data_IF_641140563855
#
_entry.id   IF_641140563855
#
_cell.length_a   1.000
_cell.length_b   1.000
_cell.length_c   1.000
_cell.angle_alpha   90.00
_cell.angle_beta   90.00
_cell.angle_gamma   90.00
#
_symmetry.space_group_name_H-M   'P 1'
#
loop_
_entity.id
_entity.type
_entity.pdbx_description
1 polymer ?
#
# COMPACT_ATOMS: atom_id res chain seq x y z
N UNK A 1 -22.84 -17.04 -9.60
CA UNK A 1 -22.01 -16.17 -9.76
C UNK A 1 -21.78 -14.98 -10.78
N UNK A 2 -21.79 -13.61 -11.06
CA UNK A 2 -21.22 -12.99 -11.70
C UNK A 2 -20.35 -12.51 -11.77
N UNK A 3 -19.07 -12.45 -12.48
CA UNK A 3 -18.12 -11.66 -12.11
C UNK A 3 -18.29 -10.42 -13.38
N UNK A 4 -17.85 -9.31 -12.33
CA UNK A 4 -18.22 -7.73 -12.67
C UNK A 4 -16.88 -7.54 -13.17
N UNK A 5 -17.19 -6.11 -13.45
CA UNK A 5 -15.66 -4.89 -14.18
C UNK A 5 -15.00 -5.02 -13.23
N UNK A 6 -14.74 -4.78 -11.37
CA UNK A 6 -14.02 -4.81 -11.00
C UNK A 6 -13.32 -5.65 -10.40
N UNK A 7 -13.70 -7.05 -10.49
CA UNK A 7 -13.08 -8.22 -10.15
C UNK A 7 -12.36 -8.47 -11.48
N UNK A 8 -12.46 -8.11 -13.09
CA UNK A 8 -11.99 -8.44 -14.12
C UNK A 8 -10.16 -7.44 -13.63
N UNK A 9 -10.80 -5.65 -13.63
CA UNK A 9 -9.97 -5.08 -13.71
C UNK A 9 -8.78 -5.63 -12.65
N UNK A 10 -9.55 -6.05 -11.29
CA UNK A 10 -8.48 -6.44 -10.05
C UNK A 10 -7.54 -7.75 -10.44
N UNK A 11 -7.92 -8.90 -11.60
CA UNK A 11 -7.43 -9.97 -12.07
C UNK A 11 -6.06 -9.83 -12.91
N UNK A 12 -7.07 -7.94 -13.80
CA UNK A 12 -5.57 -8.02 -14.78
C UNK A 12 -4.26 -6.81 -14.14
N UNK A 13 -4.76 -6.39 -12.90
CA UNK A 13 -3.58 -5.57 -12.73
C UNK A 13 -3.18 -6.26 -11.41
N UNK A 14 -3.35 -7.61 -10.71
CA UNK A 14 -2.82 -9.00 -10.09
C UNK A 14 -3.45 -8.04 -8.51
N UNK A 15 -4.48 -7.23 -8.62
CA UNK A 15 -4.72 -6.82 -7.04
C UNK A 15 -5.78 -7.58 -6.58
N UNK A 16 -6.47 -8.22 -7.19
CA UNK A 16 -7.70 -9.44 -6.69
C UNK A 16 -6.96 -10.30 -5.47
N UNK A 17 -7.82 -10.63 -4.74
CA UNK A 17 -7.65 -11.80 -3.60
C UNK A 17 -7.11 -12.68 -4.39
N UNK A 18 -6.43 -13.88 -3.82
CA UNK A 18 -6.08 -15.39 -4.15
C UNK A 18 -7.68 -15.93 -4.48
N UNK A 19 -8.44 -15.96 -3.70
CA UNK A 19 -9.86 -16.76 -3.75
C UNK A 19 -10.44 -16.42 -4.71
N UNK A 20 -10.68 -15.07 -5.07
CA UNK A 20 -11.52 -14.79 -6.34
C UNK A 20 -10.62 -14.79 -7.60
N UNK A 21 -9.19 -14.80 -7.49
CA UNK A 21 -8.36 -15.54 -8.45
C UNK A 21 -8.74 -16.48 -8.99
N UNK A 22 -8.90 -17.49 -8.13
CA UNK A 22 -9.22 -18.49 -8.79
C UNK A 22 -10.44 -19.22 -9.45
N UNK A 23 -11.79 -18.08 -8.89
CA UNK A 23 -12.68 -17.95 -9.43
C UNK A 23 -12.85 -17.46 -10.75
N UNK A 24 -12.26 -16.80 -11.13
CA UNK A 24 -12.11 -15.92 -12.58
C UNK A 24 -11.15 -16.89 -13.72
N UNK A 25 -10.18 -17.58 -12.75
CA UNK A 25 -9.27 -18.44 -13.73
C UNK A 25 -10.43 -19.54 -14.16
N UNK A 26 -10.86 -20.25 -13.18
CA UNK A 26 -11.69 -20.99 -13.38
C UNK A 26 -13.31 -20.72 -14.43
N UNK A 27 -13.63 -19.88 -14.08
CA UNK A 27 -14.44 -18.77 -15.13
C UNK A 27 -13.89 -18.93 -16.77
N UNK A 28 -12.78 -18.50 -16.68
CA UNK A 28 -12.09 -17.97 -17.97
C UNK A 28 -11.90 -19.22 -19.44
N UNK A 29 -12.12 -20.38 -18.04
CA UNK A 29 -11.61 -22.10 -18.98
C UNK A 29 -13.37 -22.40 -19.61
N UNK A 30 -14.35 -21.26 -19.12
CA UNK A 30 -15.29 -22.02 -19.20
C UNK A 30 -16.48 -20.81 -19.97
N UNK A 31 -16.34 -19.33 -20.26
CA UNK A 31 -16.45 -18.45 -20.73
C UNK A 31 -15.59 -17.64 -21.33
N UNK A 32 -15.59 -18.00 -23.07
CA UNK A 32 -14.83 -17.35 -23.64
C UNK A 32 -15.37 -15.74 -24.13
N UNK A 33 -16.51 -15.83 -23.79
CA UNK A 33 -16.54 -13.62 -23.39
C UNK A 33 -15.92 -13.46 -22.00
N UNK A 34 -15.95 -13.45 -21.14
CA UNK A 34 -15.07 -13.44 -20.31
C UNK A 34 -13.49 -13.34 -20.53
N UNK A 35 -13.11 -14.17 -21.40
CA UNK A 35 -11.59 -14.49 -22.04
C UNK A 35 -11.91 -12.90 -22.86
N UNK A 36 -12.67 -12.85 -23.56
CA UNK A 36 -12.30 -11.51 -24.62
C UNK A 36 -12.73 -10.08 -23.98
N UNK A 37 -13.56 -10.07 -22.48
CA UNK A 37 -13.24 -8.91 -21.79
C UNK A 37 -11.96 -8.95 -20.61
N UNK A 38 -11.23 -9.61 -20.62
CA UNK A 38 -9.96 -9.62 -19.60
C UNK A 38 -8.51 -9.14 -20.74
N UNK A 39 -8.85 -9.58 -22.18
CA UNK A 39 -8.40 -9.26 -22.92
C UNK A 39 -8.21 -7.88 -23.52
N UNK A 40 -9.49 -7.40 -23.81
CA UNK A 40 -9.56 -5.85 -23.68
C UNK A 40 -8.91 -5.28 -23.08
N UNK A 41 -8.91 -5.95 -21.60
CA UNK A 41 -8.60 -4.57 -20.31
C UNK A 41 -7.06 -4.53 -20.53
N UNK A 42 -6.62 -5.76 -20.80
CA UNK A 42 -5.22 -6.02 -21.24
C UNK A 42 -4.33 -4.97 -21.63
N UNK A 43 -5.36 -5.15 -23.01
CA UNK A 43 -5.11 -4.10 -24.10
C UNK A 43 -5.09 -2.84 -23.94
N UNK A 44 -5.82 -2.56 -23.68
CA UNK A 44 -6.12 -1.05 -22.66
C UNK A 44 -4.96 -0.56 -21.81
N UNK A 45 -4.95 -1.57 -20.68
CA UNK A 45 -3.79 -1.36 -19.21
C UNK A 45 -2.37 -1.06 -20.37
N UNK A 46 -2.19 -2.13 -21.29
CA UNK A 46 -0.95 -1.80 -22.01
C UNK A 46 -0.89 -1.05 -23.07
N UNK A 47 -1.67 -0.27 -23.34
CA UNK A 47 -2.10 1.28 -23.95
C UNK A 47 -1.34 2.36 -23.42
N UNK A 48 -1.92 2.04 -22.19
CA UNK A 48 -1.68 2.97 -21.00
C UNK A 48 -0.29 3.26 -20.79
N UNK A 49 0.52 1.99 -20.36
CA UNK A 49 1.71 1.76 -19.93
C UNK A 49 2.45 2.29 -20.94
N UNK A 50 1.98 1.89 -22.81
CA UNK A 50 3.20 2.54 -23.34
C UNK A 50 2.54 4.10 -23.49
N UNK A 51 1.98 4.85 -23.26
CA UNK A 51 1.70 6.40 -23.56
C UNK A 51 2.24 6.89 -22.10
N UNK A 52 2.33 6.39 -21.34
CA UNK A 52 3.12 6.79 -19.95
C UNK A 52 3.95 6.06 -19.07
N UNK A 53 5.15 5.96 -20.16
CA UNK A 53 6.39 4.99 -19.55
C UNK A 53 6.65 5.42 -18.68
N UNK A 54 7.41 4.84 -17.12
CA UNK A 54 7.87 4.69 -16.12
C UNK A 54 9.18 5.99 -16.36
N UNK A 55 8.69 7.03 -15.47
CA UNK A 55 10.23 8.11 -15.76
C UNK A 55 11.00 8.03 -14.24
N UNK A 56 12.11 7.58 -14.25
CA UNK A 56 12.74 7.63 -13.34
C UNK A 56 13.62 9.10 -13.05
N UNK A 57 12.89 9.61 -12.43
CA UNK A 57 13.50 11.26 -12.33
C UNK A 57 13.99 11.14 -10.14
N UNK A 58 14.73 12.37 -10.33
CA UNK A 58 15.49 11.73 -8.90
C UNK A 58 14.48 12.53 -8.29
N UNK A 59 13.92 12.56 -6.50
CA UNK A 59 13.43 12.84 -6.01
C UNK A 59 13.37 14.15 -5.28
N UNK A 60 12.64 15.13 -5.43
CA UNK A 60 13.00 16.54 -5.63
C UNK A 60 13.74 16.44 -4.06
N UNK A 61 14.71 17.54 -3.46
CA UNK A 61 15.55 17.42 -2.74
C UNK A 61 14.66 17.79 -1.42
N UNK A 62 13.56 18.92 -1.06
CA UNK A 62 12.64 18.98 -0.24
C UNK A 62 11.88 17.46 0.34
N UNK A 63 11.86 16.49 -0.25
CA UNK A 63 11.41 14.92 -0.56
C UNK A 63 12.09 14.51 0.38
N UNK A 64 13.76 14.24 -0.51
CA UNK A 64 14.56 13.78 -0.13
C UNK A 64 15.40 13.62 1.04
N UNK A 65 14.96 14.84 1.45
CA UNK A 65 15.51 15.00 2.95
C UNK A 65 14.73 15.03 3.63
N UNK A 66 13.35 14.14 4.00
CA UNK A 66 12.27 13.30 4.29
C UNK A 66 12.99 11.76 4.71
N UNK A 67 13.85 11.56 3.83
CA UNK A 67 13.81 10.33 3.73
C UNK A 67 15.35 10.07 4.10
N UNK A 68 15.96 10.73 4.67
CA UNK A 68 16.96 11.03 5.30
C UNK A 68 17.30 10.27 6.67
N UNK A 69 18.12 9.82 6.71
CA UNK A 69 17.71 8.64 8.43
C UNK A 69 18.37 10.32 9.38
N UNK A 70 17.05 9.96 9.85
CA UNK A 70 17.28 11.32 11.44
C UNK A 70 18.45 10.42 12.29
N UNK A 71 19.29 11.14 13.06
CA UNK A 71 19.89 10.66 14.48
C UNK A 71 18.76 10.53 15.51
N UNK A 72 19.17 9.24 15.88
CA UNK A 72 18.11 9.19 16.85
C UNK A 72 18.44 10.01 18.36
N UNK A 73 17.18 10.99 18.78
CA UNK A 73 17.52 11.59 19.49
C UNK A 73 17.58 10.78 20.68
N UNK A 74 18.54 11.62 22.08
CA UNK A 74 18.78 11.12 23.14
C UNK A 74 17.70 11.04 24.17
N UNK A 75 17.45 9.73 24.51
CA UNK A 75 16.29 9.58 25.54
C UNK A 75 16.56 10.38 26.83
N UNK A 76 15.58 11.47 26.81
CA UNK A 76 15.95 12.31 28.36
C UNK A 76 14.78 11.71 29.38
N UNK A 77 15.64 11.55 30.65
CA UNK A 77 14.75 10.88 31.49
C UNK A 77 14.14 11.71 32.18
N UNK A 78 12.70 11.50 32.32
CA UNK A 78 11.87 12.57 33.05
C UNK A 78 12.00 12.94 34.54
N UNK A 79 12.27 13.93 35.03
CA UNK A 79 12.31 14.90 36.10
C UNK A 79 11.44 14.08 37.09
N UNK A 80 11.97 13.02 37.96
CA UNK A 80 11.19 12.91 38.92
C UNK A 80 10.75 13.82 40.51
N UNK A 81 9.83 14.39 40.50
CA UNK A 81 9.71 15.07 41.48
C UNK A 81 9.91 14.43 42.36
N UNK A 82 10.75 14.46 43.59
CA UNK A 82 11.32 13.66 44.95
C UNK A 82 10.39 14.74 45.74
N UNK A 83 9.40 14.14 46.56
CA UNK A 83 8.02 14.22 47.67
C UNK A 83 8.58 14.53 48.69
N UNK A 84 9.65 15.76 49.13
CA UNK A 84 10.03 15.56 50.59
C UNK A 84 9.64 15.17 51.74
N UNK A 85 9.29 14.50 52.07
CA UNK A 85 8.69 14.03 53.04
C UNK A 85 8.90 15.07 54.25
N UNK A 86 8.09 16.01 54.80
CA UNK A 86 8.22 16.66 56.06
C UNK A 86 7.72 15.95 57.39
N UNK A 87 9.31 15.91 58.09
CA UNK A 87 8.73 14.84 59.17
C UNK A 87 8.54 16.22 60.27
N UNK A 88 6.98 15.97 60.75
CA UNK A 88 6.26 17.22 61.84
C UNK A 88 6.97 16.21 62.98
N UNK A 89 8.15 17.13 63.63
CA UNK A 89 8.17 17.07 65.27
C UNK A 89 7.13 16.70 66.13
N UNK A 90 7.24 15.68 67.30
CA UNK A 90 6.78 15.78 68.19
C UNK A 90 6.57 17.27 69.30
N UNK A 91 5.32 17.26 69.73
CA UNK A 91 4.87 17.91 71.45
C UNK A 91 4.50 17.04 72.14
#
# INVERSE_FOLDING_TARGET
MTIDTDWIAGYVDGTLDPNRRRLVEEALERDPTLAAAVRRERDTAALLSAAFPPVEEPLPPALATLLAPRPMAPIRPWPRRSGASATRPHC
#
